data_IF_180941011249
#
_entry.id   IF_180941011249
#
_cell.length_a   1.000
_cell.length_b   1.000
_cell.length_c   1.000
_cell.angle_alpha   90.00
_cell.angle_beta   90.00
_cell.angle_gamma   90.00
#
_symmetry.space_group_name_H-M   'P 1'
#
loop_
_entity.id
_entity.type
_entity.pdbx_description
1 polymer ?
#
# COMPACT_ATOMS: atom_id res chain seq x y z
N UNK A 1 11.42 -43.19 48.41
CA UNK A 1 10.56 -42.04 48.60
C UNK A 1 10.89 -40.91 46.82
N UNK A 2 9.72 -41.21 45.86
CA UNK A 2 9.51 -40.40 45.26
C UNK A 2 8.40 -40.43 44.00
N UNK A 3 7.05 -40.01 44.28
CA UNK A 3 6.07 -40.33 43.34
C UNK A 3 5.91 -39.26 42.39
N UNK A 4 5.05 -39.96 41.35
CA UNK A 4 4.26 -39.10 40.28
C UNK A 4 5.52 -38.36 38.84
N UNK A 5 4.67 -38.36 37.81
CA UNK A 5 3.75 -38.53 37.59
C UNK A 5 3.85 -38.28 35.87
N UNK A 6 2.85 -38.98 35.26
CA UNK A 6 2.35 -38.88 33.79
C UNK A 6 1.91 -38.01 33.75
N UNK A 7 2.44 -36.57 32.50
CA UNK A 7 2.48 -35.64 31.88
C UNK A 7 1.91 -35.32 30.35
N UNK A 8 0.95 -34.99 30.30
CA UNK A 8 0.41 -34.93 28.69
C UNK A 8 0.69 -34.22 27.69
N UNK A 9 0.89 -35.10 26.43
CA UNK A 9 0.80 -34.35 25.31
C UNK A 9 0.06 -33.23 25.13
N UNK A 10 0.90 -32.04 25.19
CA UNK A 10 -0.52 -30.84 24.78
C UNK A 10 0.52 -30.44 22.94
N UNK A 11 -0.86 -30.68 21.60
CA UNK A 11 -0.56 -30.40 20.62
C UNK A 11 -0.69 -29.12 20.89
N UNK A 12 0.10 -28.12 20.12
CA UNK A 12 -0.35 -26.38 20.11
C UNK A 12 -0.55 -26.30 18.84
N UNK A 13 -1.66 -26.39 17.84
CA UNK A 13 -2.11 -26.30 16.48
C UNK A 13 -1.94 -24.61 16.11
N UNK A 14 -1.22 -24.45 15.07
CA UNK A 14 -0.89 -23.27 14.22
C UNK A 14 -1.76 -22.73 13.98
N UNK A 15 -2.26 -21.30 14.16
CA UNK A 15 -3.18 -20.52 13.68
C UNK A 15 -2.83 -19.83 12.51
N UNK A 16 -3.40 -20.60 11.34
CA UNK A 16 -2.88 -19.61 9.75
C UNK A 16 -3.23 -18.19 10.07
N UNK A 17 -3.19 -17.06 10.37
CA UNK A 17 -3.37 -16.23 10.14
C UNK A 17 -3.16 -15.73 8.77
N UNK A 18 -4.20 -15.88 7.91
CA UNK A 18 -4.23 -14.98 6.54
C UNK A 18 -4.28 -13.85 6.45
N UNK A 19 -3.69 -12.89 6.01
CA UNK A 19 -3.94 -11.54 5.74
C UNK A 19 -4.98 -11.59 4.62
N UNK A 20 -5.41 -10.65 4.97
CA UNK A 20 -7.06 -10.41 3.87
C UNK A 20 -6.11 -9.24 3.20
N UNK A 21 -5.99 -9.48 2.01
CA UNK A 21 -5.39 -8.59 1.04
C UNK A 21 -6.67 -8.10 0.75
N UNK A 22 -6.33 -6.33 0.48
CA UNK A 22 -7.38 -5.82 0.37
C UNK A 22 -7.68 -5.50 -0.93
N UNK A 23 -9.39 -6.27 -0.91
CA UNK A 23 -10.27 -5.82 -2.06
C UNK A 23 -10.96 -4.72 -2.21
N UNK A 24 -10.90 -4.17 -2.99
CA UNK A 24 -11.01 -2.84 -3.45
C UNK A 24 -12.58 -3.36 -3.90
N UNK A 25 -13.63 -3.25 -2.43
CA UNK A 25 -14.62 -3.75 -2.43
C UNK A 25 -15.51 -2.25 -2.94
N UNK A 26 -16.33 -2.58 -4.60
CA UNK A 26 -17.11 -2.01 -4.79
C UNK A 26 -18.52 -2.18 -3.70
N UNK A 27 -18.78 -1.78 -2.54
CA UNK A 27 -19.57 -1.85 -1.48
C UNK A 27 -20.57 -1.15 -2.08
N UNK A 28 -21.82 -1.17 -2.79
CA UNK A 28 -23.20 -0.60 -2.34
C UNK A 28 -23.90 -1.18 -1.47
N UNK A 29 -23.80 -0.24 -0.22
CA UNK A 29 -24.68 -0.56 0.45
C UNK A 29 -26.17 -0.75 0.18
N UNK A 30 -25.96 -2.22 0.44
CA UNK A 30 -28.10 -3.04 0.42
C UNK A 30 -28.22 -1.89 1.68
N UNK A 31 -28.99 -1.18 1.77
CA UNK A 31 -29.40 -0.92 3.05
C UNK A 31 -30.71 -1.64 4.03
N UNK A 32 -30.20 -2.56 4.30
CA UNK A 32 -30.67 -3.69 4.96
C UNK A 32 -30.00 -4.19 6.34
N UNK A 33 -30.10 -3.41 7.27
CA UNK A 33 -29.63 -4.06 8.56
C UNK A 33 -30.18 -5.63 9.03
N UNK A 34 -29.32 -6.39 8.45
CA UNK A 34 -29.53 -7.81 8.83
C UNK A 34 -29.45 -8.84 7.63
N UNK A 35 -29.45 -8.86 6.21
CA UNK A 35 -29.22 -10.02 5.34
C UNK A 35 -27.91 -9.84 4.66
N UNK A 36 -26.98 -11.21 4.48
CA UNK A 36 -26.19 -11.11 4.01
C UNK A 36 -26.24 -10.42 1.95
N UNK A 37 -25.65 -9.45 1.95
CA UNK A 37 -25.62 -8.96 0.69
C UNK A 37 -25.94 -9.74 -0.21
N UNK A 38 -26.70 -9.56 -1.02
CA UNK A 38 -26.74 -10.25 -2.56
C UNK A 38 -26.03 -10.31 -3.39
N UNK A 39 -25.17 -11.13 -3.66
CA UNK A 39 -24.28 -11.33 -4.95
C UNK A 39 -25.03 -10.04 -5.88
N UNK A 40 -24.07 -8.64 -6.12
CA UNK A 40 -24.75 -7.81 -7.17
C UNK A 40 -24.51 -8.43 -8.98
N UNK A 41 -25.86 -8.46 -8.87
CA UNK A 41 -25.55 -8.29 -11.07
C UNK A 41 -24.32 -7.48 -11.60
N UNK A 42 -23.70 -8.27 -12.05
CA UNK A 42 -22.98 -7.52 -12.97
C UNK A 42 -23.38 -7.12 -14.34
N UNK A 43 -24.11 -7.47 -14.70
CA UNK A 43 -24.83 -7.11 -16.20
C UNK A 43 -25.73 -5.83 -16.30
N UNK A 44 -26.14 -5.18 -14.90
CA UNK A 44 -27.16 -4.21 -14.52
C UNK A 44 -25.74 -3.13 -14.41
N UNK A 45 -26.62 -1.54 -14.93
CA UNK A 45 -25.76 -0.75 -14.37
C UNK A 45 -25.51 -0.13 -12.78
N UNK A 46 -24.80 0.16 -12.28
CA UNK A 46 -24.12 0.05 -11.00
C UNK A 46 -23.93 1.38 -10.86
N UNK A 47 -24.16 1.97 -9.25
CA UNK A 47 -23.50 3.05 -8.62
C UNK A 47 -22.43 3.10 -8.68
N UNK A 48 -21.78 4.35 -9.57
CA UNK A 48 -20.61 5.26 -9.12
C UNK A 48 -20.19 6.52 -8.73
N UNK A 49 -19.35 6.79 -7.28
CA UNK A 49 -19.60 8.00 -6.82
C UNK A 49 -17.73 8.56 -8.20
N UNK A 50 -17.65 9.11 -8.83
CA UNK A 50 -16.41 9.38 -9.91
C UNK A 50 -16.27 11.39 -10.47
N UNK A 51 -15.30 11.45 -10.12
CA UNK A 51 -15.37 12.91 -10.93
C UNK A 51 -15.66 13.18 -12.19
N UNK A 52 -14.68 12.12 -13.07
CA UNK A 52 -14.76 12.45 -14.63
C UNK A 52 -16.42 11.56 -15.26
N UNK A 53 -17.19 11.35 -14.08
CA UNK A 53 -18.96 10.88 -14.70
C UNK A 53 -19.91 11.31 -13.77
N UNK A 54 -20.07 12.99 -13.36
CA UNK A 54 -20.94 13.74 -12.35
C UNK A 54 -22.44 13.20 -12.59
N UNK A 55 -22.87 11.95 -13.51
CA UNK A 55 -24.38 11.60 -13.63
C UNK A 55 -24.22 10.15 -13.40
N UNK A 56 -24.36 9.50 -12.65
CA UNK A 56 -24.12 8.26 -12.89
C UNK A 56 -25.81 7.33 -13.45
N UNK A 57 -25.47 6.36 -14.53
CA UNK A 57 -26.72 5.91 -14.90
C UNK A 57 -28.04 5.56 -13.77
N UNK A 58 -27.13 5.03 -12.88
CA UNK A 58 -28.13 4.72 -11.58
C UNK A 58 -28.15 5.64 -10.34
N UNK A 59 -29.25 5.55 -9.51
CA UNK A 59 -29.53 6.45 -8.24
C UNK A 59 -28.42 5.57 -7.48
N UNK A 60 -28.04 6.41 -5.81
CA UNK A 60 -27.88 5.88 -4.94
C UNK A 60 -28.90 4.91 -4.53
N UNK A 61 -30.31 5.66 -3.94
CA UNK A 61 -31.11 4.83 -3.36
C UNK A 61 -31.81 4.29 -4.31
N UNK A 62 -32.15 3.22 -4.48
CA UNK A 62 -33.20 2.76 -5.66
C UNK A 62 -34.58 2.98 -5.29
N UNK A 63 -34.44 1.97 -4.16
CA UNK A 63 -35.80 1.43 -3.25
C UNK A 63 -35.94 2.84 -2.31
N UNK A 64 -36.98 3.46 -2.52
CA UNK A 64 -37.67 4.57 -2.09
C UNK A 64 -38.50 4.05 -0.83
N UNK A 65 -38.40 5.06 0.29
CA UNK A 65 -39.33 4.62 1.93
C UNK A 65 -40.32 5.94 1.10
N UNK A 66 -41.79 5.50 1.82
CA UNK A 66 -42.94 6.32 1.98
C UNK A 66 -42.50 8.18 1.90
N UNK A 67 -41.52 8.12 2.70
CA UNK A 67 -41.31 9.96 3.16
C UNK A 67 -40.90 10.19 1.97
N UNK A 68 -39.52 9.21 0.99
CA UNK A 68 -38.77 9.36 -0.03
C UNK A 68 -39.31 9.91 -1.35
N UNK A 69 -40.77 8.84 -1.49
CA UNK A 69 -41.42 9.03 -2.21
C UNK A 69 -42.51 10.24 -2.08
N UNK A 70 -42.85 10.78 -1.39
CA UNK A 70 -43.64 12.03 -0.71
C UNK A 70 -42.82 13.17 -1.07
N UNK A 71 -41.29 12.70 -1.10
CA UNK A 71 -40.53 14.16 -1.37
C UNK A 71 -40.11 14.01 -2.95
N UNK A 72 -40.49 12.96 -3.61
CA UNK A 72 -40.21 12.76 -4.86
C UNK A 72 -41.14 13.51 -5.87
N UNK A 73 -42.25 13.49 -5.13
CA UNK A 73 -43.61 14.05 -5.29
C UNK A 73 -43.65 15.37 -5.31
N UNK A 74 -42.85 15.65 -4.26
CA UNK A 74 -43.01 17.44 -4.39
C UNK A 74 -41.53 18.14 -5.16
N UNK A 75 -40.68 17.13 -5.69
CA UNK A 75 -39.81 17.43 -6.45
C UNK A 75 -40.04 17.64 -7.93
N UNK A 76 -41.72 17.14 -8.26
CA UNK A 76 -41.98 17.57 -9.50
C UNK A 76 -42.58 19.34 -9.77
N UNK A 77 -42.81 19.51 -8.58
CA UNK A 77 -43.24 20.88 -8.44
C UNK A 77 -42.30 22.25 -8.41
N UNK A 78 -42.30 23.33 -8.16
CA UNK A 78 -41.61 24.69 -8.28
C UNK A 78 -40.58 24.41 -6.77
N UNK A 79 -39.08 24.80 -7.34
CA UNK A 79 -37.90 24.54 -6.31
C UNK A 79 -37.84 25.70 -5.09
N UNK A 80 -38.77 26.27 -5.53
CA UNK A 80 -38.78 27.83 -4.88
C UNK A 80 -39.24 27.29 -3.09
N UNK A 81 -40.25 26.55 -3.31
CA UNK A 81 -41.74 25.60 -2.24
C UNK A 81 -40.77 24.33 -1.25
N UNK A 82 -39.32 24.20 -1.90
CA UNK A 82 -38.58 23.12 -1.74
C UNK A 82 -37.63 24.11 -0.33
N UNK A 83 -37.99 23.41 1.05
CA UNK A 83 -37.06 24.02 2.14
C UNK A 83 -35.14 23.20 1.82
N UNK A 84 -34.60 24.22 2.36
CA UNK A 84 -32.88 23.80 2.44
C UNK A 84 -32.69 22.23 2.38
N UNK A 85 -33.36 22.02 3.79
CA UNK A 85 -33.04 20.37 3.84
C UNK A 85 -34.05 19.05 2.83
N UNK A 86 -35.06 19.74 2.44
CA UNK A 86 -35.67 18.97 1.43
C UNK A 86 -34.54 18.32 -0.26
N UNK A 87 -33.83 20.05 -0.30
CA UNK A 87 -33.12 19.62 -1.07
C UNK A 87 -31.43 18.83 -1.09
N UNK A 88 -31.21 18.95 0.05
CA UNK A 88 -30.29 18.00 0.26
C UNK A 88 -30.52 16.52 0.66
N UNK A 89 -31.93 16.39 1.13
CA UNK A 89 -32.44 14.96 1.52
C UNK A 89 -32.67 14.44 -0.30
N UNK A 90 -33.13 15.37 -1.14
CA UNK A 90 -33.10 14.95 -2.80
C UNK A 90 -31.47 14.86 -3.27
N UNK A 91 -30.76 15.55 -2.76
CA UNK A 91 -29.25 15.28 -3.33
C UNK A 91 -28.66 14.05 -2.69
N UNK A 92 -29.00 13.78 -1.47
CA UNK A 92 -28.57 12.29 -0.74
C UNK A 92 -29.15 11.06 -1.48
N UNK A 93 -30.58 11.57 -2.19
CA UNK A 93 -31.29 10.27 -2.84
C UNK A 93 -30.30 9.65 -3.78
N UNK A 94 -30.03 10.67 -4.99
CA UNK A 94 -29.47 10.38 -5.81
C UNK A 94 -27.93 10.36 -5.82
N UNK A 95 -27.22 11.01 -4.76
CA UNK A 95 -25.78 11.45 -5.03
C UNK A 95 -25.62 10.51 -3.54
N UNK A 96 -24.80 9.54 -3.19
CA UNK A 96 -23.81 9.30 -2.11
C UNK A 96 -22.86 10.62 -1.59
N UNK A 97 -21.61 10.49 -2.40
CA UNK A 97 -20.96 11.40 -2.06
C UNK A 97 -20.67 13.15 -2.73
N UNK A 98 -20.70 14.34 -2.12
CA UNK A 98 -20.61 15.30 -2.55
C UNK A 98 -19.11 15.22 -3.24
N UNK A 99 -18.89 16.03 -3.98
CA UNK A 99 -17.70 16.69 -4.74
C UNK A 99 -16.47 16.75 -3.69
N UNK A 100 -16.38 17.91 -3.08
CA UNK A 100 -15.59 17.78 -1.74
C UNK A 100 -15.23 16.66 -1.14
N UNK A 101 -16.61 15.58 -0.39
CA UNK A 101 -16.16 14.48 -0.20
C UNK A 101 -15.45 13.37 -0.38
N UNK A 102 -15.75 13.57 -1.91
CA UNK A 102 -14.86 12.44 -3.07
C UNK A 102 -13.40 12.98 -2.99
N UNK A 103 -13.43 14.02 -3.01
CA UNK A 103 -11.30 14.66 -3.40
C UNK A 103 -10.90 14.58 -2.03
N UNK A 104 -11.46 14.44 -0.83
CA UNK A 104 -11.08 14.41 0.33
C UNK A 104 -9.73 13.20 0.22
N UNK A 105 -8.39 13.75 0.53
CA UNK A 105 -6.92 13.37 0.55
C UNK A 105 -6.96 12.35 1.81
N UNK A 106 -6.35 11.06 1.66
CA UNK A 106 -6.50 10.09 2.61
C UNK A 106 -4.69 10.18 3.25
N UNK A 107 -4.80 9.86 4.20
CA UNK A 107 -3.61 9.57 4.84
C UNK A 107 -2.94 8.00 4.88
N UNK A 108 -3.09 7.33 4.09
CA UNK A 108 -2.61 6.23 3.85
C UNK A 108 -1.50 5.86 3.15
N UNK A 109 -1.03 6.92 2.27
CA UNK A 109 0.58 6.73 2.17
C UNK A 109 1.74 7.34 3.70
N UNK A 110 1.22 7.13 4.37
CA UNK A 110 1.94 7.31 5.64
C UNK A 110 2.00 5.72 6.24
N UNK A 111 0.92 4.91 6.04
CA UNK A 111 0.92 3.57 6.43
C UNK A 111 1.67 2.90 5.14
N UNK A 112 1.52 3.05 3.86
CA UNK A 112 2.42 2.74 2.94
C UNK A 112 4.37 2.95 3.36
N UNK A 113 4.23 3.65 2.89
CA UNK A 113 5.77 4.50 4.03
C UNK A 113 6.13 3.99 4.61
N UNK A 114 5.52 4.12 5.98
CA UNK A 114 5.61 3.22 7.33
C UNK A 114 6.00 1.11 7.09
N UNK A 115 5.08 0.66 6.48
CA UNK A 115 5.08 -0.31 5.88
C UNK A 115 6.78 -0.80 5.18
N UNK A 116 7.12 0.12 4.41
CA UNK A 116 8.43 0.02 3.25
C UNK A 116 9.39 0.12 4.57
N UNK A 117 9.47 0.70 5.01
CA UNK A 117 10.63 1.03 6.17
C UNK A 117 10.60 0.24 7.26
N UNK A 118 10.27 -0.73 7.84
CA UNK A 118 9.63 -1.38 8.23
C UNK A 118 10.40 -2.93 7.86
N UNK A 119 10.01 -3.59 6.53
CA UNK A 119 10.83 -4.08 5.96
C UNK A 119 12.21 -3.99 5.29
N UNK A 120 12.53 -2.83 5.48
CA UNK A 120 13.73 -2.43 4.90
C UNK A 120 14.70 -2.76 6.03
N UNK A 121 13.93 -2.61 6.92
CA UNK A 121 14.89 -2.44 8.80
C UNK A 121 14.53 -3.55 8.86
N UNK A 122 14.14 -4.92 8.55
CA UNK A 122 13.88 -6.41 8.59
C UNK A 122 14.76 -6.56 8.15
N UNK A 123 14.95 -6.73 6.88
CA UNK A 123 16.13 -7.15 5.61
C UNK A 123 17.37 -6.67 5.63
N UNK A 124 17.32 -5.52 6.48
CA UNK A 124 18.96 -4.60 7.11
C UNK A 124 19.38 -5.64 8.16
N UNK A 125 18.83 -5.96 8.59
CA UNK A 125 19.04 -7.52 10.26
C UNK A 125 19.14 -8.73 9.86
N UNK A 126 18.54 -8.86 8.73
CA UNK A 126 18.83 -10.19 8.29
C UNK A 126 20.18 -10.12 7.72
N UNK A 127 20.55 -9.15 6.60
CA UNK A 127 22.02 -9.11 5.72
C UNK A 127 23.08 -8.65 7.21
N UNK A 128 22.98 -8.12 8.37
CA UNK A 128 23.94 -7.43 9.11
C UNK A 128 24.00 -9.46 10.00
N UNK A 129 22.72 -9.97 9.97
CA UNK A 129 23.22 -11.93 10.70
C UNK A 129 23.85 -12.31 10.15
N UNK A 130 23.91 -12.14 8.61
CA UNK A 130 24.47 -13.23 7.70
C UNK A 130 26.41 -12.34 7.52
N UNK A 131 26.38 -11.47 7.68
CA UNK A 131 27.68 -10.91 7.71
C UNK A 131 28.16 -11.02 8.80
N UNK A 132 28.12 -11.75 9.91
CA UNK A 132 28.48 -11.84 11.32
C UNK A 132 28.77 -13.47 11.15
N UNK A 133 27.76 -14.08 10.89
CA UNK A 133 27.35 -15.99 11.37
C UNK A 133 27.30 -16.51 10.10
N UNK A 134 27.49 -15.69 8.80
CA UNK A 134 26.92 -16.84 7.74
C UNK A 134 28.14 -16.73 6.39
N UNK A 135 28.73 -15.31 6.37
CA UNK A 135 29.51 -15.45 5.10
C UNK A 135 31.45 -15.57 5.80
N UNK A 136 32.39 -16.33 4.78
CA UNK A 136 33.58 -16.71 5.55
C UNK A 136 34.50 -15.46 5.27
N UNK A 137 35.67 -15.31 6.15
CA UNK A 137 36.65 -14.57 5.96
C UNK A 137 36.89 -13.91 4.91
N UNK A 138 37.22 -12.20 4.62
CA UNK A 138 37.50 -11.68 3.17
C UNK A 138 38.49 -12.41 3.15
N UNK A 139 38.85 -12.91 1.66
CA UNK A 139 40.14 -13.10 1.23
C UNK A 139 41.35 -12.21 1.75
N UNK A 140 42.17 -12.54 1.81
CA UNK A 140 43.82 -11.83 2.32
C UNK A 140 44.49 -10.83 0.65
N UNK A 141 43.54 -11.15 0.13
CA UNK A 141 43.74 -10.22 -1.57
C UNK A 141 42.99 -8.48 -1.28
N UNK A 142 42.12 -8.55 -0.10
CA UNK A 142 41.42 -7.04 0.47
C UNK A 142 42.06 -6.89 1.96
N UNK A 143 43.47 -7.26 2.17
CA UNK A 143 44.16 -6.43 3.11
C UNK A 143 44.15 -5.14 2.09
N UNK A 144 44.91 -4.04 3.10
CA UNK A 144 45.04 -2.60 2.55
C UNK A 144 46.56 -2.41 1.97
N UNK A 145 47.54 -3.22 2.28
CA UNK A 145 48.47 -3.46 2.10
C UNK A 145 48.58 -4.29 0.55
N UNK A 146 47.69 -5.15 0.30
CA UNK A 146 47.61 -5.71 -0.83
C UNK A 146 46.68 -5.10 -2.00
N UNK A 147 45.97 -4.42 -1.51
CA UNK A 147 45.31 -3.55 -2.55
C UNK A 147 45.94 -2.11 -3.26
N UNK A 148 46.68 -1.80 -1.95
CA UNK A 148 47.63 -0.67 -2.57
C UNK A 148 48.73 -1.40 -3.56
N UNK A 149 49.55 -2.28 -2.86
CA UNK A 149 50.08 -2.97 -3.96
C UNK A 149 49.42 -3.50 -5.20
N UNK A 150 48.67 -3.81 -5.48
CA UNK A 150 47.66 -4.55 -6.82
C UNK A 150 47.18 -3.17 -7.21
N UNK A 151 46.83 -2.05 -6.66
CA UNK A 151 46.78 -0.67 -7.38
C UNK A 151 47.90 -0.16 -7.76
N UNK A 152 49.32 -0.47 -7.18
CA UNK A 152 50.01 0.68 -7.89
C UNK A 152 50.63 -0.54 -8.95
N UNK A 153 50.79 -1.78 -9.04
CA UNK A 153 50.56 -2.62 -10.30
C UNK A 153 50.16 -2.14 -11.45
N UNK A 154 48.50 -2.17 -11.13
CA UNK A 154 47.86 -1.59 -12.17
C UNK A 154 48.00 -0.44 -12.81
N UNK A 155 48.38 0.49 -11.95
CA UNK A 155 49.21 2.03 -12.34
C UNK A 155 50.30 1.85 -13.35
N UNK A 156 51.54 0.67 -12.55
CA UNK A 156 52.00 0.29 -13.48
C UNK A 156 52.05 -0.47 -14.85
N UNK A 157 50.99 -0.87 -15.24
CA UNK A 157 50.36 -1.54 -16.27
C UNK A 157 50.18 -0.40 -17.25
N UNK A 158 49.65 0.50 -16.49
CA UNK A 158 48.82 1.68 -17.39
C UNK A 158 47.07 0.93 -17.72
N UNK A 159 46.96 -0.01 -16.60
CA UNK A 159 45.11 0.01 -17.03
C UNK A 159 44.10 0.96 -16.95
N UNK A 160 43.43 0.89 -18.01
CA UNK A 160 42.06 1.89 -19.04
C UNK A 160 43.15 3.08 -18.19
N UNK A 161 44.07 3.49 -19.36
CA UNK A 161 45.10 4.69 -19.42
C UNK A 161 44.02 6.13 -19.62
N UNK A 162 42.91 5.84 -20.30
CA UNK A 162 42.21 6.97 -21.71
C UNK A 162 41.01 7.58 -20.95
N UNK A 163 40.20 6.79 -20.16
CA UNK A 163 39.41 7.15 -19.32
C UNK A 163 39.03 6.82 -17.95
N UNK A 164 40.00 5.75 -17.22
CA UNK A 164 39.51 5.20 -16.45
C UNK A 164 40.65 5.22 -15.25
N UNK A 165 40.81 4.01 -14.59
CA UNK A 165 42.03 4.05 -13.19
C UNK A 165 43.52 4.97 -13.58
N UNK A 166 43.71 4.58 -14.58
CA UNK A 166 45.57 5.29 -15.04
C UNK A 166 45.61 6.66 -15.76
N UNK A 167 44.25 7.34 -15.96
CA UNK A 167 44.04 8.20 -16.47
C UNK A 167 44.02 9.10 -15.65
N UNK A 168 43.49 8.77 -14.18
CA UNK A 168 42.99 9.81 -13.43
C UNK A 168 44.74 9.86 -12.52
N UNK A 169 45.92 9.00 -12.69
CA UNK A 169 47.23 9.15 -12.03
C UNK A 169 47.62 10.14 -12.47
N UNK A 170 48.62 10.95 -11.85
CA UNK A 170 49.89 11.78 -12.28
C UNK A 170 50.85 11.32 -12.14
N UNK A 171 51.34 10.53 -13.21
CA UNK A 171 52.64 9.32 -13.21
C UNK A 171 54.32 10.52 -13.07
N UNK A 172 53.63 11.69 -13.18
CA UNK A 172 54.69 12.86 -13.10
C UNK A 172 54.83 12.92 -11.36
N UNK A 173 54.06 13.53 -10.57
CA UNK A 173 54.11 14.00 -9.42
C UNK A 173 53.76 12.67 -8.32
N UNK A 174 53.47 11.54 -8.92
CA UNK A 174 53.09 10.62 -8.28
C UNK A 174 52.12 10.64 -7.28
N UNK A 175 50.93 11.48 -7.80
CA UNK A 175 49.59 11.38 -6.98
C UNK A 175 48.34 11.14 -7.64
N UNK A 176 47.33 11.22 -7.15
CA UNK A 176 45.92 11.31 -8.09
C UNK A 176 45.86 12.68 -8.47
N UNK A 177 45.32 12.89 -9.94
CA UNK A 177 44.92 13.95 -10.06
C UNK A 177 44.06 14.90 -10.08
#
# INVERSE_FOLDING_TARGET
MLHLTTGRVGCLLSKQAVVALTGSGARMSSHGHHEVSDSVDMSQPMYWDRLDTPLPDRPWKDVLDSTDKSLKQKEKGPWTALSKEEKIALYRLKFNHTYPEMKRPSHEWKTVIGGMFIFFGITGLVVFWQGHYVYPPQPPTFDEEWQAKQLQRMLDMRTNPIEGLSSQWDYKNKQWK
#
